data_IF_631426151341
#
_entry.id   IF_631426151341
#
_cell.length_a   1.000
_cell.length_b   1.000
_cell.length_c   1.000
_cell.angle_alpha   90.00
_cell.angle_beta   90.00
_cell.angle_gamma   90.00
#
_symmetry.space_group_name_H-M   'P 1'
#
loop_
_entity.id
_entity.type
_entity.pdbx_description
1 polymer ?
#
# COMPACT_ATOMS: atom_id res chain seq x y z
N UNK A 1 17.80 17.70 9.44
CA UNK A 1 16.48 17.45 8.74
C UNK A 1 16.57 16.35 6.92
N UNK A 2 16.89 14.94 7.59
CA UNK A 2 17.06 14.21 6.32
C UNK A 2 15.88 14.19 5.42
N UNK A 3 15.73 14.91 3.76
CA UNK A 3 14.97 15.29 3.55
C UNK A 3 13.85 14.20 3.02
N UNK A 4 12.64 13.74 3.28
CA UNK A 4 11.70 13.17 2.36
C UNK A 4 12.09 12.98 1.39
N UNK A 5 11.91 11.42 0.52
CA UNK A 5 11.68 11.19 -1.01
C UNK A 5 11.52 12.48 -1.76
N UNK A 6 12.24 12.82 -2.79
CA UNK A 6 11.70 13.67 -4.00
C UNK A 6 10.42 13.34 -4.40
N UNK A 7 8.87 14.47 -4.66
CA UNK A 7 8.10 13.59 -5.62
C UNK A 7 8.07 13.19 -6.24
N UNK A 8 9.48 13.53 -7.01
CA UNK A 8 9.83 12.85 -8.81
C UNK A 8 10.10 11.45 -8.41
N UNK A 9 10.96 11.24 -7.72
CA UNK A 9 11.80 9.48 -7.22
C UNK A 9 10.46 8.91 -6.65
N UNK A 10 9.36 9.70 -6.08
CA UNK A 10 8.46 8.36 -5.57
C UNK A 10 7.59 8.12 -6.92
N UNK A 11 7.21 8.79 -7.88
CA UNK A 11 6.49 8.53 -8.85
C UNK A 11 7.59 7.92 -9.50
N UNK A 12 8.49 7.57 -9.80
CA UNK A 12 9.46 7.02 -10.80
C UNK A 12 9.66 5.54 -9.96
N UNK A 13 9.25 5.11 -8.81
CA UNK A 13 9.24 3.90 -7.77
C UNK A 13 8.29 3.37 -8.23
N UNK A 14 6.45 4.18 -8.24
CA UNK A 14 5.44 3.83 -8.65
C UNK A 14 5.55 3.41 -10.09
N UNK A 15 5.63 3.76 -11.23
CA UNK A 15 5.84 3.47 -12.33
C UNK A 15 6.59 2.65 -12.98
N UNK A 16 8.14 2.24 -12.38
CA UNK A 16 9.21 1.27 -12.56
C UNK A 16 7.74 0.09 -12.82
N UNK A 17 8.61 -0.67 -13.72
CA UNK A 17 7.94 -1.74 -14.35
C UNK A 17 8.52 -3.10 -13.95
N UNK A 18 10.04 -2.33 -13.27
CA UNK A 18 9.83 -4.01 -12.05
C UNK A 18 9.20 -4.97 -11.63
N UNK A 19 9.44 -5.90 -12.03
CA UNK A 19 8.27 -7.29 -11.01
C UNK A 19 9.00 -7.06 -9.52
N UNK A 20 9.97 -7.09 -9.44
CA UNK A 20 10.72 -7.00 -8.09
C UNK A 20 11.37 -6.03 -7.91
N UNK A 21 11.28 -5.37 -6.29
CA UNK A 21 12.00 -3.78 -6.53
C UNK A 21 12.42 -3.94 -4.70
N UNK A 22 13.41 -3.46 -4.54
CA UNK A 22 14.02 -3.13 -3.59
C UNK A 22 14.04 -1.56 -2.35
N UNK A 23 13.60 -1.54 -1.91
CA UNK A 23 13.16 0.20 -1.56
C UNK A 23 13.87 0.44 -0.26
N UNK A 24 14.86 0.85 0.14
CA UNK A 24 15.45 1.50 0.89
C UNK A 24 15.36 2.67 1.32
N UNK A 25 15.03 3.17 2.57
CA UNK A 25 14.94 4.52 2.60
C UNK A 25 15.13 4.76 4.05
N UNK A 26 15.66 5.81 4.55
CA UNK A 26 15.39 6.30 5.89
C UNK A 26 14.15 6.62 6.65
N UNK A 27 14.24 6.25 7.68
CA UNK A 27 12.48 6.97 8.62
C UNK A 27 12.24 8.39 8.33
N UNK A 28 10.43 8.36 7.83
CA UNK A 28 10.19 9.39 8.12
C UNK A 28 10.44 9.98 6.60
N UNK A 29 11.06 9.05 5.65
CA UNK A 29 10.68 9.50 4.02
C UNK A 29 9.50 8.77 3.02
N UNK A 30 8.45 8.40 4.33
CA UNK A 30 7.45 8.13 2.91
C UNK A 30 7.17 6.57 2.54
N UNK A 31 8.39 5.58 3.18
CA UNK A 31 8.18 4.34 2.43
C UNK A 31 6.75 4.05 2.14
N UNK A 32 5.95 4.29 3.33
CA UNK A 32 4.28 3.06 3.82
C UNK A 32 3.60 4.16 2.76
N UNK A 33 3.47 5.37 2.29
CA UNK A 33 3.04 5.83 1.30
C UNK A 33 2.92 5.20 -0.12
N UNK A 34 4.18 5.43 -0.20
CA UNK A 34 4.77 4.78 -1.89
C UNK A 34 4.40 3.30 -1.98
N UNK A 35 4.35 2.23 -0.95
CA UNK A 35 4.27 1.09 -0.87
C UNK A 35 2.06 0.95 -0.94
N UNK A 36 1.83 1.92 -0.58
CA UNK A 36 0.02 2.34 -0.54
C UNK A 36 -0.02 2.70 -2.34
N UNK A 37 0.72 3.63 -2.88
CA UNK A 37 0.45 3.90 -4.16
C UNK A 37 0.89 2.61 -5.18
N UNK A 38 1.37 2.36 -4.86
CA UNK A 38 2.09 0.72 -6.04
C UNK A 38 0.66 -0.03 -5.29
N UNK A 39 0.58 -0.44 -4.53
CA UNK A 39 -0.87 -1.04 -4.09
C UNK A 39 -1.88 -0.70 -5.23
N UNK A 40 -2.60 0.54 -5.06
CA UNK A 40 -3.47 0.96 -5.33
C UNK A 40 -4.04 0.68 -7.02
N UNK A 41 -2.65 1.44 -7.30
CA UNK A 41 -2.31 1.22 -9.18
C UNK A 41 -2.23 0.05 -9.41
N UNK A 42 -1.24 -0.95 -8.74
CA UNK A 42 -1.69 -2.70 -9.10
C UNK A 42 -3.13 -2.89 -9.25
N UNK A 43 -4.11 -2.69 -7.87
CA UNK A 43 -5.49 -2.99 -8.04
C UNK A 43 -6.34 -2.40 -8.86
N UNK A 44 -6.30 -1.74 -9.01
CA UNK A 44 -6.88 -0.66 -10.46
C UNK A 44 -6.96 -1.29 -11.32
N UNK A 45 -5.75 -2.03 -11.64
CA UNK A 45 -5.04 -2.61 -13.11
C UNK A 45 -6.26 -3.79 -13.03
N UNK A 46 -6.60 -4.25 -12.06
CA UNK A 46 -7.12 -5.45 -11.72
C UNK A 46 -6.23 -6.66 -10.95
N UNK A 47 -5.05 -6.20 -10.27
CA UNK A 47 -4.23 -6.96 -9.84
C UNK A 47 -4.59 -7.62 -7.95
N UNK A 48 -4.97 -8.64 -7.62
CA UNK A 48 -4.69 -8.62 -6.05
C UNK A 48 -3.97 -8.51 -5.88
N UNK A 49 -4.40 -7.56 -4.34
CA UNK A 49 -2.89 -7.03 -3.78
C UNK A 49 -2.55 -7.85 -2.12
N UNK A 50 -1.89 -8.35 -1.41
CA UNK A 50 -1.14 -8.76 -0.47
C UNK A 50 -0.48 -8.00 0.39
N UNK A 51 -0.51 -7.23 1.70
CA UNK A 51 0.63 -6.63 2.60
C UNK A 51 0.75 -7.55 3.48
N UNK A 52 2.34 -7.59 3.67
CA UNK A 52 2.52 -8.70 4.39
C UNK A 52 3.65 -8.03 5.57
N UNK A 53 2.52 -7.68 6.76
CA UNK A 53 3.13 -6.62 7.79
C UNK A 53 3.79 -7.30 8.75
N UNK A 54 5.09 -6.72 9.72
CA UNK A 54 5.70 -7.46 11.43
C UNK A 54 4.71 -7.19 12.60
N UNK A 55 3.91 -6.33 12.33
CA UNK A 55 3.08 -5.42 13.44
C UNK A 55 1.96 -5.29 13.01
N UNK A 56 1.25 -5.61 13.94
CA UNK A 56 -0.51 -4.77 13.60
C UNK A 56 -0.29 -3.24 13.52
N UNK A 57 0.07 -2.36 13.61
CA UNK A 57 0.16 -1.07 13.48
C UNK A 57 0.45 -0.59 12.58
N UNK A 58 1.56 -1.33 11.94
CA UNK A 58 1.71 -0.82 9.81
C UNK A 58 0.74 -1.68 9.34
N UNK A 59 -0.03 -2.36 9.65
CA UNK A 59 -1.33 -2.77 9.18
C UNK A 59 -2.47 -2.04 9.33
N UNK A 60 -2.58 -1.47 10.28
CA UNK A 60 -3.77 -0.50 10.34
C UNK A 60 -3.44 1.03 10.02
N UNK A 61 -2.29 1.17 9.51
CA UNK A 61 -1.80 2.51 9.16
C UNK A 61 -1.67 2.26 7.69
N UNK A 62 -1.84 1.26 7.12
CA UNK A 62 -1.93 0.53 5.56
C UNK A 62 -3.69 0.79 5.28
N UNK A 63 -3.75 -0.25 5.74
CA UNK A 63 -5.44 -0.12 5.77
C UNK A 63 -5.98 1.31 6.27
N UNK A 64 -6.01 1.84 7.40
CA UNK A 64 -6.36 2.97 6.77
C UNK A 64 -6.35 4.38 6.00
N UNK A 65 -4.99 4.26 5.36
CA UNK A 65 -4.36 4.81 4.22
C UNK A 65 -5.60 4.63 2.98
N UNK A 66 -5.13 3.27 2.86
CA UNK A 66 -6.40 2.80 1.81
C UNK A 66 -7.49 2.83 1.97
N UNK A 67 -8.42 2.70 2.98
CA UNK A 67 -9.44 3.28 2.97
C UNK A 67 -10.03 5.11 2.60
N UNK A 68 -9.03 6.10 3.35
CA UNK A 68 -9.14 7.29 2.43
C UNK A 68 -8.95 7.50 1.19
N UNK A 69 -8.00 6.41 0.42
CA UNK A 69 -7.76 6.69 -1.26
C UNK A 69 -8.60 6.11 -1.87
N UNK A 70 -9.68 5.06 -1.36
CA UNK A 70 -10.57 3.97 -2.11
C UNK A 70 -11.57 4.85 -1.24
N UNK A 71 -12.03 5.76 -0.56
CA UNK A 71 -13.49 6.36 -0.08
C UNK A 71 -14.27 5.40 0.53
N UNK A 72 -13.87 4.43 1.23
CA UNK A 72 -14.89 3.31 1.93
C UNK A 72 -15.13 3.39 2.81
N UNK A 73 -15.63 2.81 3.49
CA UNK A 73 -16.15 3.35 4.52
C UNK A 73 -15.13 1.78 5.91
N UNK A 74 -14.76 1.27 5.13
CA UNK A 74 -13.42 0.41 5.54
C UNK A 74 -13.38 -1.54 5.07
N UNK A 75 -12.22 -2.13 5.55
CA UNK A 75 -12.29 -2.73 4.98
C UNK A 75 -12.73 -3.77 5.76
N UNK A 76 -13.44 -5.21 5.46
CA UNK A 76 -14.11 -6.39 6.23
C UNK A 76 -12.61 -6.88 7.07
N UNK A 77 -12.61 -7.29 8.29
CA UNK A 77 -11.95 -8.51 9.31
C UNK A 77 -12.28 -9.69 9.23
N UNK A 78 -11.00 -10.43 9.05
CA UNK A 78 -11.05 -11.96 9.79
C UNK A 78 -9.89 -12.35 10.24
N UNK A 79 -10.10 -12.81 12.03
CA UNK A 79 -8.46 -12.62 12.33
C UNK A 79 -7.91 -11.72 12.51
N UNK A 80 -6.53 -11.91 11.85
CA UNK A 80 -5.54 -10.83 11.55
C UNK A 80 -5.32 -10.96 9.90
N UNK A 81 -6.45 -10.69 9.56
CA UNK A 81 -6.60 -10.27 7.92
C UNK A 81 -7.49 -9.17 8.06
N UNK A 82 -7.30 -8.07 6.84
CA UNK A 82 -8.09 -6.92 6.61
C UNK A 82 -8.20 -7.18 5.23
N UNK A 83 -9.12 -7.21 4.46
CA UNK A 83 -9.80 -7.02 3.20
C UNK A 83 -10.46 -6.36 2.51
N UNK A 84 -10.61 -6.00 1.30
CA UNK A 84 -11.25 -5.62 0.07
C UNK A 84 -11.91 -5.88 -1.12
N UNK A 85 -12.49 -5.83 -1.43
CA UNK A 85 -13.03 -6.35 -3.02
C UNK A 85 -13.07 -5.25 -3.63
N UNK A 86 -12.70 -4.59 -5.05
CA UNK A 86 -12.95 -3.46 -5.71
C UNK A 86 -13.88 -3.65 -7.11
N UNK A 87 -14.45 -2.51 -7.25
CA UNK A 87 -15.29 -2.92 -8.48
C UNK A 87 -14.78 -3.42 -9.71
N UNK A 88 -13.44 -3.04 -9.98
CA UNK A 88 -12.58 -3.88 -10.94
C UNK A 88 -12.58 -5.53 -10.81
N UNK A 89 -12.75 -5.97 -9.50
CA UNK A 89 -12.93 -7.35 -9.10
C UNK A 89 -11.23 -7.97 -8.53
N UNK A 90 -10.48 -6.93 -8.48
CA UNK A 90 -9.19 -7.10 -7.38
C UNK A 90 -9.50 -7.43 -6.08
N UNK A 91 -8.49 -7.64 -5.38
CA UNK A 91 -9.02 -8.13 -3.90
C UNK A 91 -7.22 -7.28 -3.27
N UNK A 92 -7.75 -6.59 -2.05
CA UNK A 92 -6.46 -5.90 -1.14
C UNK A 92 -6.94 -6.24 -0.03
N UNK A 93 -5.47 -7.14 0.46
CA UNK A 93 -5.39 -7.85 1.27
C UNK A 93 -4.83 -7.04 2.61
N UNK A 94 -4.44 -7.05 4.06
CA UNK A 94 -2.95 -6.77 4.83
C UNK A 94 -3.61 -7.42 5.69
N UNK A 95 -2.05 -8.22 6.03
CA UNK A 95 -2.06 -9.46 7.04
C UNK A 95 -0.67 -9.22 8.09
N UNK A 96 -0.70 -9.23 9.25
CA UNK A 96 0.25 -10.13 10.47
C UNK A 96 0.67 -10.96 10.39
#
# INVERSE_FOLDING_TARGET
MDPALPLATKRDIVDDPARAKLIQAVAGSGKTEVLVQIALKAAQEGTNVLFVTKVNSVTFEIVNRLEAYLKIVGFAKSGSHHYTRLSSGAVIEAVV
#
